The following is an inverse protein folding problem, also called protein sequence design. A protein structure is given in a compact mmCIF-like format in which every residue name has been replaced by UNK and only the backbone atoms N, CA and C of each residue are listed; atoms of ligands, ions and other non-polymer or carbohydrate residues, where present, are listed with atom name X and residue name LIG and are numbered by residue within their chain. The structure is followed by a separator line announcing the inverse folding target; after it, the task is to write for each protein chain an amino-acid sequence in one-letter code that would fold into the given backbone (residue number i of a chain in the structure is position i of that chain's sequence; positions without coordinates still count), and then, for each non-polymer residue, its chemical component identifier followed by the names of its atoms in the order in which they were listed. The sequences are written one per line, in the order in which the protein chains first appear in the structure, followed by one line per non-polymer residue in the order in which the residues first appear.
data_IF_797909054211
#
_entry.id   IF_797909054211
#
_cell.length_a   1.000
_cell.length_b   1.000
_cell.length_c   1.000
_cell.angle_alpha   90.00
_cell.angle_beta   90.00
_cell.angle_gamma   90.00
#
_symmetry.space_group_name_H-M   'P 1'
#
loop_
_entity.id
_entity.type
_entity.pdbx_description
1 polymer ?
#
# COMPACT_ATOMS: atom_id res chain seq x y z
N UNK A 1 8.03 24.62 60.56
CA UNK A 1 8.11 25.17 59.17
C UNK A 1 8.28 23.82 58.22
N UNK A 2 7.55 23.60 57.81
CA UNK A 2 7.63 22.06 56.30
C UNK A 2 6.62 22.71 55.48
N UNK A 3 7.53 23.41 54.66
CA UNK A 3 7.13 23.87 53.42
C UNK A 3 7.09 21.90 52.28
N UNK A 4 5.50 21.98 52.17
CA UNK A 4 5.50 20.73 51.06
C UNK A 4 5.28 21.38 49.71
N UNK A 5 6.27 22.20 48.31
CA UNK A 5 5.77 22.79 47.69
C UNK A 5 6.79 22.83 46.91
N UNK A 6 7.53 21.43 45.82
CA UNK A 6 8.83 21.56 44.78
C UNK A 6 8.25 20.43 43.60
N UNK A 7 8.45 19.15 44.94
CA UNK A 7 8.51 17.38 44.01
C UNK A 7 7.56 17.33 43.36
N UNK A 8 5.98 17.73 43.68
CA UNK A 8 4.77 17.64 43.23
C UNK A 8 4.55 18.64 42.04
N UNK A 9 4.69 19.81 41.78
CA UNK A 9 4.72 20.25 40.87
C UNK A 9 5.79 19.56 39.66
N UNK A 10 6.90 19.36 39.81
CA UNK A 10 7.96 18.70 39.37
C UNK A 10 7.38 17.57 38.88
N UNK A 11 6.94 16.97 39.53
CA UNK A 11 6.30 15.34 39.34
C UNK A 11 4.93 15.31 38.83
N UNK A 12 4.08 16.43 38.27
CA UNK A 12 2.84 16.78 37.62
C UNK A 12 3.15 17.55 36.54
N UNK A 13 4.17 17.97 36.02
CA UNK A 13 5.04 18.66 34.94
C UNK A 13 5.77 17.38 34.38
N UNK A 14 6.25 16.46 35.22
CA UNK A 14 6.68 15.87 34.21
C UNK A 14 6.04 14.25 33.88
N UNK A 15 4.23 14.15 34.30
CA UNK A 15 3.32 13.68 33.76
C UNK A 15 2.26 14.05 32.72
N UNK A 16 3.10 15.49 32.28
CA UNK A 16 2.31 15.95 30.82
C UNK A 16 3.31 15.41 29.94
N UNK A 17 4.53 14.53 29.93
CA UNK A 17 4.87 13.54 28.87
C UNK A 17 4.06 13.07 27.83
N UNK A 18 4.46 13.75 26.89
CA UNK A 18 3.75 13.12 25.21
C UNK A 18 2.38 12.51 25.50
N UNK A 19 1.26 13.49 24.94
CA UNK A 19 0.42 12.95 24.35
C UNK A 19 0.94 12.84 22.89
N UNK A 20 1.91 11.70 22.57
CA UNK A 20 1.77 11.29 21.17
C UNK A 20 0.71 11.66 20.66
N UNK A 21 0.44 12.49 19.77
CA UNK A 21 -1.00 12.96 19.28
C UNK A 21 -0.95 11.46 18.48
N UNK A 22 -2.02 10.76 18.74
CA UNK A 22 -2.42 9.39 17.62
C UNK A 22 -3.56 10.00 16.32
N UNK A 23 -3.25 11.45 16.30
CA UNK A 23 -4.57 12.49 15.16
C UNK A 23 -3.22 13.51 14.34
N UNK A 24 -1.95 12.78 14.16
CA UNK A 24 -1.07 13.97 13.42
C UNK A 24 -2.02 13.42 11.67
N UNK A 25 -1.37 14.38 10.77
CA UNK A 25 -1.86 14.93 9.32
C UNK A 25 -1.49 13.22 9.05
N UNK A 26 -0.43 12.97 9.05
CA UNK A 26 0.24 11.54 8.10
C UNK A 26 -0.51 10.48 8.76
N UNK A 27 -1.06 10.01 9.89
CA UNK A 27 -1.89 9.05 10.70
C UNK A 27 -3.26 9.03 9.71
N UNK A 28 -3.81 10.12 9.99
CA UNK A 28 -5.06 10.45 9.32
C UNK A 28 -5.29 10.17 8.01
N UNK A 29 -4.12 10.29 7.29
CA UNK A 29 -4.16 9.57 5.70
C UNK A 29 -4.32 8.41 5.59
N UNK A 30 -3.33 7.83 6.50
CA UNK A 30 -3.48 6.24 6.45
C UNK A 30 -4.62 5.53 6.84
N UNK A 31 -4.86 5.65 7.87
CA UNK A 31 -6.59 5.20 8.45
C UNK A 31 -7.60 5.79 7.42
N UNK A 32 -7.85 6.90 6.52
CA UNK A 32 -8.73 7.25 5.32
C UNK A 32 -8.27 5.89 4.40
N UNK A 33 -6.72 5.81 3.90
CA UNK A 33 -6.73 4.63 3.20
C UNK A 33 -7.53 3.40 3.53
N UNK A 34 -7.13 2.73 4.62
CA UNK A 34 -8.13 1.81 5.45
C UNK A 34 -9.15 1.93 5.71
N UNK A 35 -9.84 2.70 5.89
CA UNK A 35 -10.89 2.78 5.18
C UNK A 35 -11.77 3.43 3.56
N UNK A 36 -10.91 3.50 2.69
CA UNK A 36 -10.75 3.36 1.27
C UNK A 36 -11.23 1.97 0.91
N UNK A 37 -10.51 1.45 1.05
CA UNK A 37 -10.83 -0.24 1.00
C UNK A 37 -11.95 -0.89 1.20
N UNK A 38 -12.92 -0.96 2.26
CA UNK A 38 -14.21 -1.15 2.45
C UNK A 38 -15.01 0.09 1.35
N UNK A 39 -14.91 1.19 1.52
CA UNK A 39 -15.70 2.09 0.55
C UNK A 39 -15.75 1.92 -1.10
N UNK A 40 -14.11 1.21 -1.29
CA UNK A 40 -14.20 0.74 -2.52
C UNK A 40 -15.17 -0.17 -2.72
N UNK A 41 -14.76 -1.14 -1.65
CA UNK A 41 -15.81 -2.82 -1.96
C UNK A 41 -17.07 -2.51 -1.78
N UNK A 42 -17.59 -1.46 -0.97
CA UNK A 42 -19.40 -1.55 -1.19
C UNK A 42 -19.34 -0.48 -2.41
N UNK A 43 -19.13 0.17 -2.67
CA UNK A 43 -18.98 0.81 -4.15
C UNK A 43 -19.17 0.26 -5.19
N UNK A 44 -18.26 -0.63 -6.08
CA UNK A 44 -18.42 -1.98 -6.83
C UNK A 44 -19.63 -2.91 -6.08
N UNK A 45 -19.78 -3.55 -5.23
CA UNK A 45 -20.98 -4.39 -5.09
C UNK A 45 -22.41 -3.78 -5.11
N UNK A 46 -22.48 -2.52 -4.37
CA UNK A 46 -24.10 -1.96 -4.30
C UNK A 46 -24.39 -1.20 -5.08
N UNK A 47 -23.63 -0.27 -5.89
CA UNK A 47 -24.06 0.72 -6.94
C UNK A 47 -24.48 0.08 -8.64
N UNK A 48 -24.74 0.70 -9.24
CA UNK A 48 -24.79 0.37 -10.66
C UNK A 48 -23.54 0.16 -11.54
N UNK A 49 -23.58 -0.37 -12.12
CA UNK A 49 -22.33 -1.15 -12.70
C UNK A 49 -21.53 0.53 -13.31
N UNK A 50 -21.99 1.63 -13.82
CA UNK A 50 -21.36 2.70 -14.28
C UNK A 50 -21.01 3.34 -12.97
N UNK A 51 -21.68 3.74 -12.28
CA UNK A 51 -21.25 4.30 -10.88
C UNK A 51 -20.43 3.85 -10.09
N UNK A 52 -20.42 2.48 -9.96
CA UNK A 52 -20.16 1.73 -8.84
C UNK A 52 -18.35 1.97 -10.00
N UNK A 53 -18.11 2.02 -10.59
CA UNK A 53 -16.70 1.91 -11.55
C UNK A 53 -15.95 3.58 -11.27
N UNK A 54 -16.77 4.43 -11.53
CA UNK A 54 -16.13 6.23 -11.51
C UNK A 54 -15.98 6.25 -10.06
N UNK A 55 -16.92 5.62 -9.18
CA UNK A 55 -16.78 5.58 -7.33
C UNK A 55 -15.53 5.41 -6.97
N UNK A 56 -15.47 3.95 -8.08
CA UNK A 56 -13.90 2.78 -7.37
C UNK A 56 -12.60 3.92 -7.39
N UNK A 57 -13.16 4.21 -9.08
CA UNK A 57 -11.76 4.63 -9.53
C UNK A 57 -11.31 6.17 -8.50
N UNK A 58 -12.01 6.53 -8.41
CA UNK A 58 -12.14 8.29 -7.68
C UNK A 58 -11.90 7.58 -6.03
N UNK A 59 -12.19 7.04 -5.40
CA UNK A 59 -11.65 6.26 -4.32
C UNK A 59 -10.27 5.69 -4.23
N UNK A 60 -10.00 5.09 -5.52
CA UNK A 60 -8.67 4.63 -4.98
C UNK A 60 -7.57 5.79 -5.88
N UNK A 61 -7.66 6.10 -7.11
CA UNK A 61 -7.04 7.52 -7.22
C UNK A 61 -6.93 8.65 -5.93
N UNK A 62 -8.07 8.94 -5.17
CA UNK A 62 -7.59 10.10 -4.07
C UNK A 62 -6.67 9.31 -2.80
N UNK A 63 -6.83 7.83 -2.94
CA UNK A 63 -6.10 7.29 -2.12
C UNK A 63 -4.69 7.23 -2.50
N UNK A 64 -4.39 6.90 -3.79
CA UNK A 64 -2.71 6.45 -3.83
C UNK A 64 -2.19 8.24 -4.01
N UNK A 65 -3.00 8.90 -4.56
CA UNK A 65 -2.48 10.61 -4.30
C UNK A 65 -2.12 10.82 -2.33
N UNK A 66 -3.28 10.41 -1.61
CA UNK A 66 -2.83 10.81 -0.49
C UNK A 66 -1.38 9.70 0.06
N UNK A 67 -1.74 8.55 -0.31
CA UNK A 67 -0.32 7.80 0.01
C UNK A 67 1.48 8.76 -0.49
N UNK A 68 1.10 8.78 -1.43
CA UNK A 68 2.37 10.13 -2.13
C UNK A 68 2.56 11.14 -1.21
N UNK A 69 1.17 11.75 -0.99
CA UNK A 69 1.04 13.19 0.02
C UNK A 69 1.99 12.86 1.39
N UNK A 70 1.13 11.34 2.34
CA UNK A 70 1.57 11.92 3.59
C UNK A 70 3.07 11.32 3.50
N UNK A 71 3.24 10.51 2.90
CA UNK A 71 5.15 10.27 2.84
C UNK A 71 5.88 11.54 2.34
N UNK A 72 5.26 12.84 1.57
CA UNK A 72 6.16 13.75 1.39
C UNK A 72 5.79 14.94 2.44
N UNK A 73 5.01 14.80 2.98
CA UNK A 73 4.54 15.67 4.24
C UNK A 73 5.56 15.50 5.53
N UNK A 74 5.03 13.86 5.59
CA UNK A 74 6.24 13.09 6.99
C UNK A 74 7.53 13.54 6.86
N UNK A 75 8.12 13.67 5.84
CA UNK A 75 9.64 13.73 5.31
C UNK A 75 10.02 15.34 5.59
N UNK A 76 8.52 16.13 5.44
CA UNK A 76 9.11 18.05 5.80
C UNK A 76 8.69 18.26 7.09
N UNK A 77 7.75 17.92 7.77
CA UNK A 77 8.10 17.82 9.03
C UNK A 77 8.14 16.76 10.36
N UNK A 78 8.89 16.20 9.85
CA UNK A 78 9.79 15.49 10.94
C UNK A 78 8.69 14.30 11.95
N UNK A 79 7.34 14.64 11.42
CA UNK A 79 6.46 13.63 12.33
C UNK A 79 5.66 12.71 11.69
N UNK A 80 6.71 11.84 12.06
CA UNK A 80 6.50 10.31 11.93
C UNK A 80 5.62 9.42 13.62
N UNK A 81 4.63 9.05 13.27
CA UNK A 81 4.33 8.17 14.52
C UNK A 81 4.90 7.03 13.99
N UNK A 82 4.93 5.60 15.04
CA UNK A 82 5.44 4.33 15.13
C UNK A 82 4.16 3.99 14.63
N UNK A 83 2.82 3.90 14.74
CA UNK A 83 1.76 3.50 14.71
C UNK A 83 1.11 4.02 13.06
N UNK A 84 0.91 4.96 13.11
CA UNK A 84 1.20 4.83 11.53
C UNK A 84 2.41 4.68 10.74
N UNK A 85 3.23 4.36 11.06
CA UNK A 85 4.57 4.25 10.14
C UNK A 85 4.16 2.17 10.16
N UNK A 86 3.84 1.35 10.94
CA UNK A 86 3.20 0.11 11.36
C UNK A 86 2.48 0.07 9.74
N UNK A 87 1.09 0.82 10.10
CA UNK A 87 -0.17 0.84 9.12
C UNK A 87 0.22 1.03 7.78
N UNK A 88 1.37 1.95 7.59
CA UNK A 88 1.27 2.38 6.06
C UNK A 88 1.35 1.11 5.14
N UNK A 89 2.51 0.27 5.38
CA UNK A 89 2.32 -0.47 4.72
C UNK A 89 1.62 -2.42 4.39
N UNK A 90 0.99 -1.75 5.18
CA UNK A 90 -0.40 -2.76 5.55
C UNK A 90 -1.74 -2.12 4.39
N UNK A 91 -1.84 -1.21 4.70
CA UNK A 91 -2.95 -0.07 3.86
C UNK A 91 -2.64 0.04 2.48
N UNK A 92 -1.61 0.11 1.74
CA UNK A 92 -1.27 0.06 0.51
C UNK A 92 -1.51 -1.20 -0.30
N UNK A 93 -1.02 -2.26 0.42
CA UNK A 93 -1.50 -3.58 -0.40
C UNK A 93 -3.00 -4.07 0.26
N UNK A 94 -3.82 -3.95 1.21
CA UNK A 94 -5.18 -3.66 0.99
C UNK A 94 -5.55 -2.84 0.06
N UNK A 95 -5.67 -2.01 0.05
CA UNK A 95 -5.91 -1.27 -1.54
C UNK A 95 -6.01 -1.87 -2.80
N UNK A 96 -4.97 -2.31 -3.49
CA UNK A 96 -3.96 -2.64 -4.22
C UNK A 96 -4.92 -4.20 -4.60
N UNK A 97 -4.59 -5.46 -3.01
CA UNK A 97 -5.32 -6.51 -3.26
C UNK A 97 -6.37 -6.53 -3.35
N UNK A 98 -7.40 -5.57 -2.71
CA UNK A 98 -9.02 -5.48 -2.82
C UNK A 98 -9.47 -5.20 -4.33
N UNK A 99 -8.81 -4.02 -4.59
CA UNK A 99 -9.13 -3.61 -5.60
C UNK A 99 -9.10 -4.84 -7.15
N UNK A 100 -8.14 -5.14 -7.07
CA UNK A 100 -7.78 -6.62 -7.85
C UNK A 100 -8.58 -7.73 -7.74
N UNK A 101 -8.66 -7.93 -6.34
CA UNK A 101 -10.12 -9.21 -6.26
C UNK A 101 -11.52 -8.27 -6.40
N UNK A 102 -11.95 -7.36 -6.70
CA UNK A 102 -12.70 -6.84 -7.02
C UNK A 102 -13.54 -6.99 -8.48
N UNK A 103 -12.04 -6.55 -8.80
CA UNK A 103 -11.97 -6.61 -10.57
C UNK A 103 -12.22 -7.80 -10.91
N UNK A 104 -11.68 -8.96 -10.33
CA UNK A 104 -12.09 -10.22 -10.75
C UNK A 104 -13.32 -10.65 -10.48
N UNK A 105 -13.95 -9.99 -9.13
CA UNK A 105 -15.35 -10.44 -9.11
C UNK A 105 -16.83 -10.15 -9.97
N UNK A 106 -15.83 -8.52 -10.32
CA UNK A 106 -17.38 -8.37 -11.38
C UNK A 106 -17.16 -8.63 -12.55
N UNK A 107 -16.00 -9.53 -13.06
CA UNK A 107 -15.72 -9.99 -14.32
C UNK A 107 -15.51 -9.09 -15.05
N UNK A 108 -14.56 -7.72 -14.60
CA UNK A 108 -13.66 -6.75 -15.35
C UNK A 108 -12.41 -7.62 -15.59
N UNK A 109 -11.63 -8.00 -14.88
CA UNK A 109 -10.93 -9.10 -15.02
C UNK A 109 -11.01 -10.37 -14.88
N UNK A 110 -10.88 -10.44 -16.00
CA UNK A 110 -10.94 -12.35 -16.41
C UNK A 110 -9.86 -12.88 -17.19
N UNK A 111 -10.32 -14.18 -17.57
CA UNK A 111 -9.28 -15.42 -18.34
C UNK A 111 -7.39 -15.20 -17.77
N UNK A 112 -6.75 -14.82 -19.47
CA UNK A 112 -5.40 -14.58 -18.91
C UNK A 112 -5.20 -14.13 -17.79
N UNK A 113 -5.69 -12.23 -17.80
CA UNK A 113 -5.41 -11.34 -16.89
C UNK A 113 -5.54 -11.74 -15.90
N UNK A 114 -6.60 -12.92 -15.23
CA UNK A 114 -6.23 -12.96 -13.20
C UNK A 114 -4.86 -13.82 -13.18
N UNK A 115 -4.17 -14.23 -14.04
CA UNK A 115 -2.96 -14.90 -13.68
C UNK A 115 -1.73 -13.57 -13.47
N UNK A 116 -2.02 -12.45 -13.84
CA UNK A 116 -0.81 -11.48 -13.85
C UNK A 116 -2.06 -10.61 -12.44
N UNK A 117 -2.85 -10.61 -11.63
CA UNK A 117 -3.56 -10.23 -10.89
C UNK A 117 -2.97 -11.01 -10.03
N UNK A 118 -2.91 -12.80 -9.87
CA UNK A 118 -2.51 -13.37 -8.48
C UNK A 118 -0.82 -13.18 -8.46
N UNK A 119 0.24 -13.08 -9.21
CA UNK A 119 1.37 -13.00 -9.19
C UNK A 119 1.63 -11.80 -8.85
N UNK A 120 0.83 -10.59 -8.86
CA UNK A 120 1.34 -9.41 -8.12
C UNK A 120 0.93 -9.31 -6.79
N UNK A 121 -0.40 -10.14 -6.78
CA UNK A 121 -0.69 -10.16 -5.57
C UNK A 121 -0.21 -11.28 -4.28
N UNK A 122 0.52 -12.08 -4.59
CA UNK A 122 1.51 -13.18 -4.20
C UNK A 122 2.66 -12.50 -3.96
N UNK A 123 3.60 -11.85 -4.81
CA UNK A 123 4.27 -11.27 -4.41
C UNK A 123 4.22 -9.64 -3.74
N UNK A 124 3.28 -9.12 -3.88
CA UNK A 124 3.12 -8.26 -2.98
C UNK A 124 3.25 -8.15 -1.16
N UNK A 125 2.53 -9.73 -0.66
CA UNK A 125 2.37 -10.18 0.22
C UNK A 125 4.06 -11.24 0.73
N UNK A 126 4.38 -11.87 -0.32
CA UNK A 126 5.97 -12.19 0.03
C UNK A 126 6.89 -11.91 0.27
N UNK A 127 7.12 -10.37 -0.81
CA UNK A 127 8.74 -9.28 -1.06
C UNK A 127 8.41 -8.62 0.39
N UNK A 128 7.29 -8.22 0.79
CA UNK A 128 6.98 -7.55 1.90
C UNK A 128 7.62 -8.39 3.67
N UNK A 129 6.62 -9.41 3.81
CA UNK A 129 6.78 -10.13 4.75
C UNK A 129 8.60 -10.75 5.13
N UNK A 130 8.94 -11.03 3.43
CA UNK A 130 10.43 -11.08 3.70
C UNK A 130 11.44 -9.57 3.95
N UNK A 131 11.01 -8.68 3.54
CA UNK A 131 11.66 -7.47 3.69
C UNK A 131 11.36 -7.16 5.01
N UNK A 132 10.11 -7.51 5.77
CA UNK A 132 10.14 -7.00 7.29
C UNK A 132 11.41 -8.25 7.80
N UNK A 133 11.16 -9.34 7.74
CA UNK A 133 12.12 -10.29 8.02
C UNK A 133 13.56 -9.96 8.19
N UNK A 134 13.91 -9.61 6.77
CA UNK A 134 15.42 -9.29 6.82
C UNK A 134 15.91 -7.83 7.26
N UNK A 135 14.77 -6.72 7.63
CA UNK A 135 14.84 -5.50 8.18
C UNK A 135 15.08 -6.05 9.92
N UNK A 136 14.62 -7.10 10.43
CA UNK A 136 14.72 -7.41 11.86
C UNK A 136 16.27 -7.86 12.04
N UNK A 137 16.66 -8.33 11.19
CA UNK A 137 18.11 -8.79 10.75
C UNK A 137 19.35 -7.86 10.33
N UNK A 138 18.82 -6.50 10.51
CA UNK A 138 19.80 -5.37 9.84
C UNK A 138 20.24 -5.52 8.35
N UNK A 139 20.31 -6.72 7.29
CA UNK A 139 20.08 -6.49 5.96
C UNK A 139 19.53 -5.60 5.23
N UNK A 140 20.07 -4.45 5.04
CA UNK A 140 19.40 -3.76 4.37
C UNK A 140 19.57 -4.15 2.62
N UNK A 141 18.37 -4.62 2.07
CA UNK A 141 17.55 -4.40 0.59
C UNK A 141 17.52 -2.96 -0.19
N UNK A 142 18.33 -2.63 -0.93
CA UNK A 142 18.34 -1.88 -1.70
C UNK A 142 16.73 -1.69 -2.39
N UNK A 143 15.93 -0.54 -2.44
CA UNK A 143 15.30 -0.51 -3.85
C UNK A 143 15.75 -0.10 -4.73
N UNK A 144 15.58 -0.85 -6.03
CA UNK A 144 15.95 -0.40 -7.32
C UNK A 144 15.07 0.34 -8.27
N UNK A 145 15.34 0.92 -9.24
CA UNK A 145 14.54 1.65 -10.00
C UNK A 145 13.66 1.11 -10.61
N UNK A 146 13.41 -0.46 -11.04
CA UNK A 146 12.96 -1.10 -11.79
C UNK A 146 11.62 -1.38 -10.24
N UNK A 147 11.79 -1.35 -9.36
CA UNK A 147 11.00 -1.91 -8.17
C UNK A 147 10.11 -0.40 -7.58
N UNK A 148 10.34 0.72 -8.40
CA UNK A 148 9.84 1.78 -8.44
C UNK A 148 8.74 2.31 -9.69
N UNK A 149 9.26 1.45 -11.22
CA UNK A 149 8.29 1.70 -12.20
C UNK A 149 7.34 0.61 -11.66
N UNK A 150 7.50 -0.70 -11.36
CA UNK A 150 6.70 -1.24 -11.02
C UNK A 150 5.62 -0.68 -10.43
N UNK A 151 5.63 -0.28 -9.31
CA UNK A 151 4.66 0.11 -8.56
C UNK A 151 3.95 1.51 -9.28
N UNK A 152 4.10 2.43 -10.02
CA UNK A 152 3.94 3.26 -11.23
C UNK A 152 2.97 2.51 -12.20
N UNK A 153 3.37 1.21 -12.74
CA UNK A 153 2.84 0.93 -13.59
C UNK A 153 1.34 -0.16 -13.07
N UNK A 154 1.65 -0.48 -11.80
CA UNK A 154 0.50 -1.08 -11.16
C UNK A 154 -0.68 -0.12 -11.08
N UNK A 155 -0.40 0.91 -10.08
CA UNK A 155 -1.35 1.94 -9.87
C UNK A 155 -1.92 2.96 -11.23
N UNK A 156 -1.31 2.70 -12.06
CA UNK A 156 -1.61 3.29 -13.50
C UNK A 156 -2.97 2.29 -13.87
N UNK A 157 -2.09 1.28 -14.05
CA UNK A 157 -3.00 -0.36 -14.28
C UNK A 157 -4.24 -0.16 -13.78
N UNK A 158 -4.42 -0.10 -12.26
CA UNK A 158 -5.59 -0.60 -11.39
C UNK A 158 -6.46 0.41 -11.87
N UNK A 159 -6.20 2.29 -11.90
CA UNK A 159 -6.75 3.37 -11.95
C UNK A 159 -7.44 3.11 -13.49
N UNK A 160 -6.81 2.74 -14.43
CA UNK A 160 -7.37 2.41 -15.68
C UNK A 160 -8.14 1.43 -16.01
N UNK A 161 -8.07 -0.15 -15.21
CA UNK A 161 -9.24 -1.04 -15.26
C UNK A 161 -10.13 -0.55 -14.41
N UNK A 162 -10.14 -0.07 -13.67
CA UNK A 162 -11.22 0.45 -12.65
C UNK A 162 -12.14 1.74 -13.27
N UNK A 163 -11.81 2.57 -14.50
CA UNK A 163 -12.60 3.35 -15.06
C UNK A 163 -12.72 2.59 -16.71
N UNK A 164 -11.99 1.85 -17.32
CA UNK A 164 -12.19 1.37 -18.56
C UNK A 164 -13.64 0.52 -18.69
N UNK A 165 -14.60 -0.03 -17.83
CA UNK A 165 -15.90 -0.45 -18.01
C UNK A 165 -16.98 0.70 -18.32
N UNK A 166 -16.54 2.29 -17.53
CA UNK A 166 -17.93 3.09 -17.26
C UNK A 166 -17.17 3.92 -18.49
N UNK A 167 -15.79 3.87 -19.30
CA UNK A 167 -15.72 4.90 -20.43
C UNK A 167 -15.72 4.20 -21.76
N UNK A 168 -16.01 2.98 -21.58
CA UNK A 168 -16.18 2.55 -22.99
C UNK A 168 -16.39 0.92 -23.19
N UNK A 169 -16.49 0.09 -21.97
CA UNK A 169 -17.02 -1.29 -21.43
C UNK A 169 -15.23 -1.73 -22.00
N UNK A 170 -15.25 -3.39 -22.08
CA UNK A 170 -14.23 -4.34 -22.63
C UNK A 170 -13.30 -3.87 -23.50
N UNK A 171 -14.10 -3.31 -24.64
CA UNK A 171 -13.09 -3.36 -25.86
C UNK A 171 -12.30 -1.48 -25.91
N UNK A 172 -12.80 -0.84 -24.42
CA UNK A 172 -12.22 0.27 -24.52
C UNK A 172 -10.87 0.45 -24.73
N UNK A 173 -10.12 1.33 -25.20
CA UNK A 173 -8.64 1.88 -25.38
C UNK A 173 -8.13 1.97 -23.74
N UNK A 174 -8.71 2.40 -23.12
CA UNK A 174 -8.43 2.72 -21.45
C UNK A 174 -8.36 0.91 -20.65
N UNK A 175 -9.52 0.47 -21.22
CA UNK A 175 -9.38 -1.11 -20.73
C UNK A 175 -8.18 -1.86 -21.17
N UNK A 176 -8.00 -1.90 -22.86
CA UNK A 176 -7.36 -2.59 -23.33
C UNK A 176 -5.60 -2.04 -22.56
N UNK A 177 -5.39 -0.22 -22.44
CA UNK A 177 -4.02 0.17 -21.56
C UNK A 177 -3.95 -0.46 -20.12
N UNK A 178 -4.90 -0.55 -20.10
CA UNK A 178 -4.69 -1.07 -18.24
C UNK A 178 -4.55 -2.47 -18.38
N UNK A 179 -4.81 -3.73 -18.84
CA UNK A 179 -4.32 -4.68 -19.57
C UNK A 179 -2.78 -5.09 -19.60
N UNK A 180 -2.74 -4.42 -20.70
CA UNK A 180 -1.05 -4.16 -21.08
C UNK A 180 -0.06 -4.02 -19.81
N UNK A 181 -0.96 -2.62 -18.90
CA UNK A 181 0.55 -1.93 -17.88
C UNK A 181 0.34 -3.21 -16.87
N UNK A 182 -0.87 -3.83 -16.40
CA UNK A 182 -1.34 -4.53 -15.59
C UNK A 182 0.08 -6.15 -15.75
N UNK A 183 -0.10 -6.38 -17.43
CA UNK A 183 1.19 -7.18 -17.63
C UNK A 183 2.49 -7.19 -17.50
N UNK A 184 2.85 -5.59 -17.61
CA UNK A 184 4.08 -5.45 -17.69
C UNK A 184 3.80 -5.15 -15.94
N UNK A 185 3.57 -4.71 -15.43
CA UNK A 185 3.56 -4.52 -13.77
C UNK A 185 3.74 -5.99 -13.21
N UNK A 186 2.72 -6.88 -13.66
CA UNK A 186 3.65 -8.51 -13.07
C UNK A 186 5.01 -9.00 -13.40
N UNK A 187 5.39 -8.59 -14.94
CA UNK A 187 6.57 -9.05 -15.46
C UNK A 187 7.50 -8.15 -14.57
N UNK A 188 7.30 -6.75 -14.22
CA UNK A 188 8.15 -6.69 -13.39
C UNK A 188 8.05 -6.93 -12.11
N UNK A 189 7.33 -7.81 -11.53
CA UNK A 189 7.01 -7.69 -10.21
C UNK A 189 7.63 -8.92 -9.86
N UNK A 190 8.00 -10.25 -11.05
CA UNK A 190 8.69 -11.37 -11.17
C UNK A 190 9.97 -10.93 -10.91
N UNK A 191 10.45 -10.21 -11.73
CA UNK A 191 11.82 -9.81 -12.33
C UNK A 191 12.33 -9.53 -10.77
N UNK A 192 11.86 -8.25 -10.33
CA UNK A 192 12.24 -7.53 -8.93
C UNK A 192 12.02 -8.79 -7.51
N UNK A 193 11.16 -9.64 -7.78
CA UNK A 193 10.80 -10.44 -6.46
C UNK A 193 11.78 -11.29 -6.30
N UNK A 194 12.68 -11.96 -7.41
CA UNK A 194 13.55 -12.46 -7.80
C UNK A 194 15.01 -12.16 -7.27
N UNK A 195 15.31 -10.92 -7.22
CA UNK A 195 16.75 -10.43 -6.20
C UNK A 195 16.42 -10.52 -4.83
N UNK A 196 15.04 -10.13 -3.84
CA UNK A 196 14.58 -10.53 -2.92
C UNK A 196 14.74 -11.95 -2.22
N UNK A 197 14.05 -12.72 -2.73
CA UNK A 197 14.42 -14.29 -2.88
C UNK A 197 15.96 -14.63 -2.75
N UNK A 198 16.64 -14.56 -3.71
CA UNK A 198 18.22 -14.40 -3.64
C UNK A 198 18.63 -14.02 -2.27
N UNK A 199 18.28 -12.83 -1.81
CA UNK A 199 19.15 -12.18 -0.70
C UNK A 199 18.91 -13.05 0.25
N UNK A 200 17.37 -13.03 0.46
CA UNK A 200 17.08 -13.83 1.64
C UNK A 200 17.49 -15.91 1.58
N UNK A 201 17.94 -16.38 0.60
CA UNK A 201 18.33 -17.38 0.39
C UNK A 201 20.24 -17.51 0.79
N UNK A 202 20.34 -16.50 0.20
CA UNK A 202 22.12 -16.46 0.99
C UNK A 202 22.42 -16.42 1.95
N UNK A 203 21.88 -15.21 2.61
CA UNK A 203 21.48 -15.13 4.20
C UNK A 203 21.21 -16.49 5.04
N UNK A 204 19.91 -17.27 4.42
CA UNK A 204 19.68 -18.42 5.28
C UNK A 204 21.13 -19.54 5.02
N UNK A 205 21.95 -19.64 3.99
CA UNK A 205 22.97 -20.49 3.53
C UNK A 205 23.90 -20.13 4.39
N UNK A 206 24.38 -19.01 4.87
CA UNK A 206 25.43 -18.17 5.55
C UNK A 206 25.44 -18.19 6.93
N UNK A 207 24.21 -18.78 7.63
CA UNK A 207 23.93 -19.09 8.83
C UNK A 207 24.18 -20.38 9.48
N UNK A 208 23.75 -21.41 8.58
CA UNK A 208 24.47 -22.40 8.41
C UNK A 208 25.46 -23.39 8.70
N UNK A 209 27.02 -21.95 8.05
CA UNK A 209 28.34 -22.47 8.29
C UNK A 209 29.02 -21.99 9.71
N UNK A 210 28.49 -21.07 10.54
CA UNK A 210 28.65 -21.40 11.67
C UNK A 210 28.03 -22.24 12.75
#
# INVERSE_FOLDING_TARGET
MTSPSGDALSSFMLHSASRATVLNIPNCLTFARILAVPALVLALYYLDPVTAHWTAFAIFVLASITDWLDGYLARIWSQQSLIGAMFDPIADKLLVGATLMMLIADGTLSGTAVFAAVIILCREILVSGLREFLAGLQVRVLVTQLAKLKTVLQMVALALLLAGPAMGGPTSLTMQAGLVLLWLAAILTLWTGSDYLSAAIRHATSERND
#
